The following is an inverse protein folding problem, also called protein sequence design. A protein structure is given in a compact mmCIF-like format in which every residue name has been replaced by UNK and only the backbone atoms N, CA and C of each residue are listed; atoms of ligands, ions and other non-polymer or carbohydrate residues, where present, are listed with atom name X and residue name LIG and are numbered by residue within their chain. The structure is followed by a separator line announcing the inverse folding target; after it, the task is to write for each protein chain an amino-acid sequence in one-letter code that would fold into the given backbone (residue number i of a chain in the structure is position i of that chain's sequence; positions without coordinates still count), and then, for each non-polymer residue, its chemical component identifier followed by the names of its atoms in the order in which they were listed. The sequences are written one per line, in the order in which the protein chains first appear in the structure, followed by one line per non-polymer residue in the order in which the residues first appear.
data_IF_742987506231
#
_entry.id   IF_742987506231
#
_cell.length_a   1.000
_cell.length_b   1.000
_cell.length_c   1.000
_cell.angle_alpha   90.00
_cell.angle_beta   90.00
_cell.angle_gamma   90.00
#
_symmetry.space_group_name_H-M   'P 1'
#
loop_
_entity.id
_entity.type
_entity.pdbx_description
1 polymer ?
#
# COMPACT_ATOMS: atom_id res chain seq x y z
N UNK A 1 -17.23 5.68 -6.09
CA UNK A 1 -17.91 6.19 -4.82
C UNK A 1 -18.14 5.16 -3.93
N UNK A 2 -17.08 5.09 -3.05
CA UNK A 2 -16.55 4.37 -1.77
C UNK A 2 -18.11 3.73 -1.27
N UNK A 3 -18.63 2.84 -1.07
CA UNK A 3 -19.68 2.10 -0.15
C UNK A 3 -19.37 2.65 1.39
N UNK A 4 -20.83 2.93 1.93
CA UNK A 4 -20.91 2.94 3.39
C UNK A 4 -19.94 2.25 4.16
N UNK A 5 -19.84 1.18 3.52
CA UNK A 5 -18.81 -0.19 4.37
C UNK A 5 -17.26 0.92 4.63
N UNK A 6 -16.86 1.61 3.68
CA UNK A 6 -15.62 2.38 3.94
C UNK A 6 -15.29 3.66 4.70
N UNK A 7 -16.40 4.16 5.41
CA UNK A 7 -16.42 4.93 6.47
C UNK A 7 -15.52 4.60 7.62
N UNK A 8 -15.30 2.99 8.10
CA UNK A 8 -15.18 2.68 9.15
C UNK A 8 -13.81 1.56 9.16
N UNK A 9 -12.87 1.56 9.37
CA UNK A 9 -12.23 0.33 8.79
C UNK A 9 -11.37 0.13 10.16
N UNK A 10 -11.45 -1.04 10.08
CA UNK A 10 -10.23 -2.05 11.04
C UNK A 10 -9.01 -2.80 10.81
N UNK A 11 -8.43 -1.59 11.81
CA UNK A 11 -6.52 -2.46 11.69
C UNK A 11 -6.25 -2.90 12.17
N UNK A 12 -7.14 -3.88 13.14
CA UNK A 12 -6.06 -5.07 14.10
C UNK A 12 -6.68 -5.69 15.42
N UNK A 13 -6.33 -6.48 15.73
CA UNK A 13 -6.85 -6.57 17.44
C UNK A 13 -5.70 -7.10 17.89
N UNK A 14 -5.70 -7.23 19.18
CA UNK A 14 -5.06 -6.95 20.50
C UNK A 14 -5.41 -8.09 21.25
N UNK A 15 -5.10 -8.95 21.23
CA UNK A 15 -5.48 -10.22 22.21
C UNK A 15 -4.05 -10.19 23.09
N UNK A 16 -4.81 -10.06 24.72
CA UNK A 16 -3.32 -9.85 25.66
C UNK A 16 -3.02 -11.33 25.68
N UNK A 17 -1.71 -11.89 25.71
CA UNK A 17 -1.22 -13.33 26.13
C UNK A 17 -1.82 -14.01 27.02
N UNK A 18 -2.41 -14.94 26.63
CA UNK A 18 -3.13 -15.97 27.63
C UNK A 18 -4.33 -16.01 27.08
N UNK A 19 -5.06 -15.17 26.26
CA UNK A 19 -6.38 -15.73 25.69
C UNK A 19 -7.69 -15.43 26.52
N UNK A 20 -7.28 -15.16 28.00
CA UNK A 20 -8.57 -14.64 28.71
C UNK A 20 -8.99 -13.12 28.73
N UNK A 21 -8.01 -12.43 28.47
CA UNK A 21 -7.88 -10.94 28.62
C UNK A 21 -8.52 -10.27 27.50
N UNK A 22 -9.56 -8.85 27.69
CA UNK A 22 -10.32 -8.04 26.62
C UNK A 22 -9.78 -8.46 25.45
N UNK A 23 -10.54 -8.36 24.23
CA UNK A 23 -10.27 -8.21 23.03
C UNK A 23 -10.03 -6.58 22.91
N UNK A 24 -9.20 -5.93 22.29
CA UNK A 24 -8.75 -4.60 21.73
C UNK A 24 -8.61 -4.54 20.31
N UNK A 25 -9.86 -3.88 19.92
CA UNK A 25 -10.27 -4.10 18.73
C UNK A 25 -9.79 -2.23 17.76
N UNK A 26 -9.33 -2.25 16.74
CA UNK A 26 -8.81 -0.67 16.32
C UNK A 26 -9.43 -0.80 15.17
N UNK A 27 -10.39 0.69 15.60
CA UNK A 27 -11.26 1.75 14.49
C UNK A 27 -10.92 2.28 14.09
N UNK A 28 -10.91 2.37 12.94
CA UNK A 28 -10.45 4.06 12.44
C UNK A 28 -11.79 5.12 11.91
N UNK A 29 -12.20 6.18 12.72
CA UNK A 29 -13.47 6.19 12.26
C UNK A 29 -12.65 7.58 11.06
N UNK A 30 -13.30 7.30 9.96
CA UNK A 30 -12.85 8.25 8.34
C UNK A 30 -13.49 9.14 8.51
N UNK A 31 -14.13 9.85 8.90
CA UNK A 31 -15.36 10.89 9.35
C UNK A 31 -14.69 12.05 10.05
N UNK A 32 -14.12 11.09 11.06
CA UNK A 32 -13.72 12.28 12.07
C UNK A 32 -12.32 12.03 12.29
N UNK A 33 -11.70 11.56 11.53
CA UNK A 33 -10.28 11.59 11.27
C UNK A 33 -9.00 10.86 12.37
N UNK A 34 -9.97 9.83 13.47
CA UNK A 34 -9.37 9.67 14.21
C UNK A 34 -9.69 7.79 14.47
N UNK A 35 -8.56 7.29 15.61
CA UNK A 35 -8.65 6.18 15.59
C UNK A 35 -9.18 6.02 16.77
N UNK A 36 -10.09 4.77 17.39
CA UNK A 36 -10.86 4.35 18.48
C UNK A 36 -10.28 3.06 18.88
N UNK A 37 -10.44 3.02 20.43
CA UNK A 37 -9.94 1.78 21.15
C UNK A 37 -10.94 1.21 21.46
N UNK A 38 -11.85 -0.25 20.80
CA UNK A 38 -12.63 -0.98 21.01
C UNK A 38 -12.28 -1.77 21.78
N UNK A 39 -13.38 -1.74 23.09
CA UNK A 39 -12.46 -3.04 24.25
C UNK A 39 -14.13 -4.05 24.40
N UNK A 40 -13.92 -5.42 23.73
CA UNK A 40 -15.12 -6.63 24.23
C UNK A 40 -14.67 -7.41 24.99
N UNK A 41 -14.97 -8.75 25.96
CA UNK A 41 -15.27 -9.11 26.96
C UNK A 41 -14.20 -10.51 26.29
N UNK A 42 -12.81 -10.86 26.60
CA UNK A 42 -12.67 -12.29 26.12
C UNK A 42 -13.28 -13.27 25.39
N UNK A 43 -14.26 -13.32 26.35
CA UNK A 43 -15.77 -14.77 26.62
C UNK A 43 -16.34 -14.89 25.05
N UNK A 44 -16.24 -13.36 24.53
CA UNK A 44 -17.09 -12.79 23.20
C UNK A 44 -16.34 -12.63 22.53
N UNK A 45 -15.58 -13.93 21.73
CA UNK A 45 -15.23 -13.59 20.31
C UNK A 45 -16.05 -12.75 19.30
N UNK A 46 -16.29 -11.59 19.12
CA UNK A 46 -17.22 -10.99 18.17
C UNK A 46 -16.57 -11.05 16.97
N UNK A 47 -17.60 -11.57 15.66
CA UNK A 47 -17.37 -11.30 14.11
C UNK A 47 -16.87 -9.86 14.21
N UNK A 48 -15.59 -9.28 13.55
CA UNK A 48 -15.55 -7.76 13.24
C UNK A 48 -16.72 -6.75 12.42
N UNK A 49 -17.42 -7.65 12.02
CA UNK A 49 -18.58 -6.97 11.27
C UNK A 49 -19.48 -6.90 12.47
N UNK A 50 -19.91 -7.45 13.30
CA UNK A 50 -20.73 -7.29 14.15
C UNK A 50 -20.07 -6.33 15.44
N UNK A 51 -18.97 -5.62 15.34
CA UNK A 51 -18.40 -5.20 16.72
C UNK A 51 -18.38 -3.69 16.06
N UNK A 52 -18.23 -3.47 14.80
CA UNK A 52 -18.54 -2.45 13.90
C UNK A 52 -20.18 -2.37 13.77
N UNK A 53 -21.20 -3.02 13.71
CA UNK A 53 -22.32 -2.66 13.59
C UNK A 53 -22.34 -2.24 15.03
N UNK A 54 -22.11 -2.67 16.13
CA UNK A 54 -22.65 -2.00 17.32
C UNK A 54 -21.54 -0.20 17.56
N UNK A 55 -19.97 -0.63 17.34
CA UNK A 55 -19.32 0.63 16.98
C UNK A 55 -20.14 2.02 16.41
N UNK A 56 -20.95 1.76 15.09
CA UNK A 56 -21.86 2.56 14.24
C UNK A 56 -22.97 2.82 14.91
N UNK A 57 -23.44 2.51 16.40
CA UNK A 57 -24.76 2.81 17.18
C UNK A 57 -24.39 4.47 17.94
N UNK A 58 -22.83 4.49 18.46
CA UNK A 58 -22.56 5.41 18.82
C UNK A 58 -21.64 6.35 18.71
N UNK A 59 -20.95 6.08 17.11
CA UNK A 59 -19.92 6.48 16.85
C UNK A 59 -20.26 8.34 16.93
N UNK A 60 -21.76 8.55 16.10
CA UNK A 60 -22.47 10.22 16.04
C UNK A 60 -21.96 10.77 17.23
N UNK A 61 -22.29 10.34 18.50
CA UNK A 61 -23.10 11.01 19.63
C UNK A 61 -21.09 10.70 20.42
N UNK A 62 -20.65 10.30 20.23
CA UNK A 62 -19.00 10.20 21.10
C UNK A 62 -18.28 11.63 20.90
N UNK A 63 -18.21 12.08 21.97
CA UNK A 63 -16.88 13.34 21.77
C UNK A 63 -15.66 13.21 21.34
N UNK A 64 -15.44 13.72 21.09
CA UNK A 64 -13.90 13.67 20.16
C UNK A 64 -12.66 13.66 20.56
N UNK A 65 -12.41 13.88 22.20
CA UNK A 65 -11.89 13.84 22.97
C UNK A 65 -11.62 12.21 23.76
N UNK A 66 -12.81 11.09 23.22
CA UNK A 66 -12.47 9.81 23.64
C UNK A 66 -11.70 8.93 22.75
N UNK A 67 -10.74 8.60 23.77
CA UNK A 67 -9.61 7.73 22.57
C UNK A 67 -10.02 6.09 22.70
N UNK A 68 -10.95 5.63 23.88
CA UNK A 68 -11.16 4.17 24.09
C UNK A 68 -12.90 3.99 24.41
N UNK A 69 -13.28 2.73 24.45
CA UNK A 69 -14.73 2.90 24.35
C UNK A 69 -14.60 1.09 24.97
N UNK A 70 -15.17 0.75 25.72
CA UNK A 70 -15.58 -0.15 26.21
C UNK A 70 -17.01 -1.10 26.32
N UNK A 71 -17.52 -2.20 25.52
CA UNK A 71 -18.62 -2.28 24.51
C UNK A 71 -19.34 -3.67 25.22
N UNK A 72 -20.65 -3.56 26.28
CA UNK A 72 -21.21 -5.21 26.14
C UNK A 72 -21.20 -5.56 24.82
N UNK A 73 -21.85 -7.17 24.85
CA UNK A 73 -22.00 -8.44 24.21
C UNK A 73 -23.15 -8.10 22.68
N UNK A 74 -24.16 -6.99 23.20
CA UNK A 74 -25.43 -6.23 22.62
C UNK A 74 -24.69 -5.28 21.95
N UNK A 75 -23.62 -4.59 22.15
CA UNK A 75 -22.98 -3.76 21.84
C UNK A 75 -23.59 -2.04 22.49
N UNK A 76 -23.93 -2.23 23.87
CA UNK A 76 -23.92 -1.18 24.55
C UNK A 76 -22.72 -0.18 25.42
N UNK A 77 -22.95 0.73 25.05
CA UNK A 77 -21.40 1.72 25.84
C UNK A 77 -21.17 1.15 27.59
N UNK A 78 -20.59 0.74 27.57
CA UNK A 78 -20.27 0.63 29.56
C UNK A 78 -19.43 1.55 29.53
N UNK A 79 -18.40 2.21 29.27
CA UNK A 79 -17.36 2.94 29.47
C UNK A 79 -16.46 3.77 28.58
N UNK A 80 -15.75 4.92 28.87
CA UNK A 80 -15.69 5.59 27.87
C UNK A 80 -14.16 6.14 28.39
N UNK A 81 -13.01 6.17 27.82
CA UNK A 81 -11.55 6.60 28.12
C UNK A 81 -11.29 7.99 27.32
N UNK A 82 -10.66 8.69 28.31
CA UNK A 82 -10.16 10.07 27.81
C UNK A 82 -8.74 10.03 28.01
N UNK A 83 -8.44 9.08 28.80
CA UNK A 83 -6.64 8.97 28.87
C UNK A 83 -6.23 9.09 28.14
N UNK A 84 -5.10 10.18 27.32
CA UNK A 84 -4.22 10.16 26.19
C UNK A 84 -3.25 8.51 26.10
N UNK A 85 -3.00 7.73 27.26
CA UNK A 85 -2.33 6.22 27.17
C UNK A 85 -3.27 5.14 26.44
N UNK A 86 -4.60 5.52 26.47
CA UNK A 86 -5.62 4.62 25.77
C UNK A 86 -5.31 5.09 24.15
N UNK A 87 -4.94 6.37 23.35
CA UNK A 87 -5.04 6.91 22.35
C UNK A 87 -4.28 5.90 21.73
N UNK A 88 -5.03 5.09 20.32
CA UNK A 88 -4.67 4.09 19.75
C UNK A 88 -3.40 4.92 18.27
N UNK A 89 -4.10 6.14 18.68
CA UNK A 89 -2.88 6.90 17.71
C UNK A 89 -1.51 6.80 18.07
N UNK A 90 -1.35 6.61 19.27
CA UNK A 90 0.08 6.52 19.89
C UNK A 90 0.51 5.56 19.35
N UNK A 91 0.28 4.63 18.68
CA UNK A 91 0.53 2.94 18.47
C UNK A 91 1.16 3.28 17.05
N UNK A 92 0.26 4.52 16.13
CA UNK A 92 0.51 4.61 14.99
C UNK A 92 1.84 5.30 14.63
N UNK A 93 3.06 4.44 14.57
CA UNK A 93 4.54 5.02 15.11
C UNK A 93 4.51 6.40 14.98
N UNK A 94 4.47 7.71 15.84
CA UNK A 94 5.11 8.58 15.82
C UNK A 94 6.42 8.78 15.97
N UNK A 95 6.51 9.16 14.78
CA UNK A 95 8.47 9.66 14.48
C UNK A 95 8.34 11.42 14.81
N UNK A 96 9.07 11.43 15.66
CA UNK A 96 9.36 12.86 15.93
C UNK A 96 10.45 12.73 14.70
N UNK A 97 10.38 14.54 13.79
CA UNK A 97 11.28 14.64 12.68
C UNK A 97 13.38 13.97 13.24
N UNK A 98 13.43 14.76 14.37
CA UNK A 98 14.57 14.33 15.00
C UNK A 98 15.12 13.05 15.42
N UNK A 99 14.00 11.71 15.03
CA UNK A 99 14.38 10.66 15.41
C UNK A 99 14.93 9.68 14.45
N UNK A 100 14.62 10.32 12.96
CA UNK A 100 14.46 9.29 11.90
C UNK A 100 16.02 9.86 10.64
N UNK A 101 17.10 10.54 10.90
CA UNK A 101 17.73 11.57 10.08
C UNK A 101 17.35 11.95 9.14
N UNK A 102 15.54 12.46 9.11
CA UNK A 102 14.81 12.63 8.19
C UNK A 102 14.94 13.79 7.38
N UNK A 103 15.97 14.99 7.64
CA UNK A 103 16.49 16.38 7.39
C UNK A 103 16.99 16.25 6.19
N UNK A 104 18.05 15.47 6.15
CA UNK A 104 18.78 15.10 5.38
C UNK A 104 18.13 14.24 3.90
N UNK A 105 17.37 13.29 3.98
CA UNK A 105 16.52 12.48 3.15
C UNK A 105 14.87 13.24 2.73
N UNK A 106 14.61 14.19 3.49
CA UNK A 106 13.53 15.05 3.00
C UNK A 106 13.98 16.60 2.72
N UNK A 107 15.81 16.78 2.39
CA UNK A 107 15.98 18.10 2.07
C UNK A 107 15.53 18.19 0.60
N UNK A 108 14.30 19.07 0.58
CA UNK A 108 14.00 19.48 -0.38
C UNK A 108 12.60 19.42 -0.29
N UNK A 109 11.69 18.89 0.27
CA UNK A 109 10.63 18.41 0.59
C UNK A 109 9.98 19.27 1.10
N UNK A 110 8.93 20.08 0.53
CA UNK A 110 8.35 20.85 1.52
C UNK A 110 6.94 20.16 2.65
N UNK A 111 6.65 21.02 3.89
CA UNK A 111 5.49 20.82 4.43
C UNK A 111 4.38 21.33 4.09
N UNK A 112 3.51 20.94 4.73
CA UNK A 112 2.01 21.42 4.24
C UNK A 112 1.30 21.01 5.85
N UNK A 113 0.71 21.63 6.20
CA UNK A 113 0.09 21.75 7.27
C UNK A 113 -1.57 20.71 7.37
N UNK A 114 -1.80 19.92 8.36
CA UNK A 114 -2.95 19.08 7.41
C UNK A 114 -4.33 20.04 7.24
N UNK A 115 -4.60 21.15 8.32
CA UNK A 115 -5.27 21.45 8.39
C UNK A 115 -5.78 22.65 6.77
N UNK A 116 -4.89 22.56 6.11
CA UNK A 116 -4.20 23.13 5.07
C UNK A 116 -4.98 22.61 3.90
N UNK A 117 -5.04 21.48 4.00
CA UNK A 117 -5.50 19.98 3.04
C UNK A 117 -7.29 20.38 2.89
N UNK A 118 -7.80 20.61 1.68
CA UNK A 118 -9.08 20.14 1.70
C UNK A 118 -9.46 18.59 0.58
N UNK A 119 -10.41 18.23 1.68
CA UNK A 119 -10.43 17.23 0.84
C UNK A 119 -11.16 16.76 -0.32
N UNK A 120 -11.57 16.45 -1.33
CA UNK A 120 -12.09 16.55 -2.58
C UNK A 120 -12.97 15.08 -3.03
N UNK A 121 -12.34 14.07 -2.50
CA UNK A 121 -12.72 12.40 -2.57
C UNK A 121 -11.59 11.81 -1.35
N UNK A 122 -12.19 10.55 -1.31
CA UNK A 122 -11.38 9.36 -0.79
C UNK A 122 -11.31 8.04 -1.86
N UNK A 123 -9.95 7.97 -2.03
CA UNK A 123 -9.92 7.00 -2.78
C UNK A 123 -9.64 5.93 -2.17
N UNK A 124 -9.11 5.38 -1.27
CA UNK A 124 -8.74 3.79 -0.29
C UNK A 124 -8.48 4.52 1.42
N UNK A 125 -8.69 3.26 1.79
CA UNK A 125 -8.62 2.99 3.40
C UNK A 125 -6.91 3.55 3.06
N UNK A 126 -7.32 5.41 4.52
CA UNK A 126 -5.82 6.14 4.51
C UNK A 126 -5.31 6.77 2.97
N UNK A 127 -6.02 6.96 2.60
CA UNK A 127 -5.60 8.00 1.33
C UNK A 127 -6.95 8.43 0.74
N UNK A 128 -6.54 9.86 0.84
CA UNK A 128 -7.14 10.98 0.20
C UNK A 128 -6.94 11.19 -1.17
N UNK A 129 -8.04 12.34 -2.08
CA UNK A 129 -7.88 13.05 -3.21
C UNK A 129 -7.85 14.31 -2.41
N UNK A 130 -6.71 14.97 -2.29
CA UNK A 130 -7.02 16.36 -1.55
C UNK A 130 -6.49 17.71 -2.73
N UNK A 131 -6.98 19.12 -2.48
CA UNK A 131 -6.10 19.95 -2.93
C UNK A 131 -5.59 20.45 -1.66
N UNK A 132 -4.52 21.77 -2.07
CA UNK A 132 -3.97 22.62 -1.28
C UNK A 132 -3.71 23.83 -1.80
N UNK A 133 -3.58 25.35 -1.97
CA UNK A 133 -3.45 26.34 -2.44
C UNK A 133 -4.56 27.16 -2.93
N UNK A 134 -4.84 28.04 -3.53
CA UNK A 134 -5.66 28.81 -4.03
C UNK A 134 -6.31 29.28 -5.56
N UNK A 135 -7.25 29.09 -5.96
CA UNK A 135 -7.89 29.86 -7.62
C UNK A 135 -6.63 29.08 -8.53
N UNK A 136 -6.28 29.61 -9.04
CA UNK A 136 -4.89 29.17 -10.42
C UNK A 136 -4.05 28.23 -9.83
N UNK A 137 -3.47 28.52 -8.62
CA UNK A 137 -2.60 27.67 -8.26
C UNK A 137 -2.97 26.71 -7.24
N UNK A 138 -4.18 26.05 -7.26
CA UNK A 138 -4.82 24.73 -6.40
C UNK A 138 -4.20 23.93 -7.14
N UNK A 139 -3.62 23.01 -6.40
CA UNK A 139 -3.12 21.92 -6.78
C UNK A 139 -3.50 20.65 -6.04
N UNK A 140 -3.95 20.00 -7.00
CA UNK A 140 -4.79 18.39 -6.34
C UNK A 140 -3.57 17.32 -6.36
N UNK A 141 -3.50 16.89 -5.29
CA UNK A 141 -2.43 15.44 -5.15
C UNK A 141 -3.55 14.40 -3.71
N UNK A 142 -2.72 13.25 -3.89
CA UNK A 142 -3.19 12.18 -3.57
C UNK A 142 -2.59 12.02 -2.07
N UNK A 143 -3.21 11.96 -0.73
CA UNK A 143 -2.75 12.18 0.69
C UNK A 143 -2.56 10.99 1.08
N UNK A 144 -2.06 10.27 1.87
CA UNK A 144 -1.33 9.16 2.18
C UNK A 144 -0.95 8.79 3.87
N UNK A 145 -1.80 8.30 4.72
CA UNK A 145 -1.64 8.40 6.51
C UNK A 145 -0.79 7.38 6.49
N UNK A 146 0.24 7.14 5.51
CA UNK A 146 0.96 5.76 5.99
C UNK A 146 2.49 5.88 5.92
N UNK A 147 2.93 6.04 7.25
CA UNK A 147 4.03 6.74 7.76
C UNK A 147 5.23 5.51 7.62
N UNK A 148 4.74 3.81 7.55
CA UNK A 148 5.70 2.95 7.31
C UNK A 148 5.99 3.04 6.03
N UNK A 149 5.08 3.53 5.16
CA UNK A 149 5.50 3.86 3.54
C UNK A 149 6.34 4.84 3.16
N UNK A 150 6.17 6.00 4.15
CA UNK A 150 7.10 6.98 4.03
C UNK A 150 8.35 6.34 3.80
N UNK A 151 8.71 5.71 5.15
CA UNK A 151 10.03 5.33 5.47
C UNK A 151 11.12 4.70 4.20
N UNK A 152 10.05 3.72 3.24
CA UNK A 152 10.50 3.26 2.18
C UNK A 152 10.61 4.42 1.19
N UNK A 153 9.64 4.78 1.06
CA UNK A 153 9.47 6.12 -0.14
C UNK A 153 10.64 7.31 -0.22
N UNK A 154 10.86 7.28 1.14
CA UNK A 154 12.14 8.82 0.95
C UNK A 154 13.29 8.35 0.26
N UNK A 155 13.61 6.72 0.60
CA UNK A 155 15.07 6.29 0.10
C UNK A 155 14.62 6.12 -1.97
N UNK A 156 13.37 6.24 -2.27
CA UNK A 156 13.05 6.00 -3.84
C UNK A 156 12.39 6.84 -4.61
N UNK A 157 12.03 7.75 -3.68
CA UNK A 157 10.64 9.31 -3.91
C UNK A 157 11.92 10.01 -5.29
N UNK A 158 12.96 9.58 -5.92
CA UNK A 158 14.12 9.84 -6.87
C UNK A 158 14.07 8.90 -8.25
N UNK A 159 13.40 7.99 -8.33
CA UNK A 159 13.26 6.94 -8.95
C UNK A 159 12.76 7.16 -9.94
N UNK A 160 12.67 7.42 -11.13
CA UNK A 160 11.97 7.76 -12.55
C UNK A 160 10.24 7.00 -12.59
N UNK A 161 10.36 5.67 -12.22
CA UNK A 161 9.39 4.64 -12.84
C UNK A 161 8.47 5.07 -10.76
N UNK A 162 8.93 5.43 -10.17
CA UNK A 162 8.02 5.47 -8.76
C UNK A 162 7.32 7.27 -8.80
N UNK A 163 5.98 6.99 -8.23
CA UNK A 163 5.62 8.66 -8.00
C UNK A 163 6.35 9.06 -6.75
N UNK A 164 6.97 10.39 -6.98
CA UNK A 164 7.92 11.07 -5.97
C UNK A 164 6.72 11.67 -5.07
N UNK A 165 7.52 12.17 -4.03
CA UNK A 165 6.78 12.54 -2.42
C UNK A 165 6.73 14.31 -3.04
N UNK A 166 5.70 14.60 -2.69
CA UNK A 166 5.14 16.09 -3.45
C UNK A 166 5.69 16.59 -1.69
N UNK A 167 4.88 16.73 -0.49
CA UNK A 167 4.62 16.99 0.60
C UNK A 167 4.69 16.10 2.01
N UNK A 168 5.50 16.75 3.05
CA UNK A 168 5.05 16.14 4.56
C UNK A 168 4.25 16.85 4.87
N UNK A 169 3.01 16.32 5.57
CA UNK A 169 1.69 16.36 6.16
C UNK A 169 2.10 16.49 7.79
N UNK A 170 2.04 17.71 8.45
CA UNK A 170 2.07 17.61 9.52
C UNK A 170 0.56 17.83 10.69
N UNK A 171 0.63 17.31 11.57
CA UNK A 171 -0.88 18.13 12.41
C UNK A 171 -0.68 19.28 13.26
N UNK A 172 -1.61 19.77 13.23
CA UNK A 172 -1.58 21.40 13.35
C UNK A 172 -1.71 21.52 15.00
N UNK A 173 -2.04 20.17 16.28
CA UNK A 173 -1.84 19.69 17.33
C UNK A 173 -0.49 20.02 17.71
N UNK A 174 0.05 19.08 17.42
CA UNK A 174 1.72 18.55 17.89
C UNK A 174 2.69 19.18 16.61
N UNK A 175 2.34 19.08 15.61
CA UNK A 175 3.57 19.54 14.39
C UNK A 175 4.06 17.84 14.26
N UNK A 176 3.30 16.82 14.17
CA UNK A 176 4.27 15.82 14.36
C UNK A 176 3.45 15.14 12.62
N UNK A 177 4.35 14.76 11.91
CA UNK A 177 4.01 13.40 10.72
C UNK A 177 3.16 12.93 11.01
N UNK A 178 1.93 12.95 10.02
CA UNK A 178 0.33 12.18 9.46
C UNK A 178 0.61 11.60 8.58
N UNK A 179 1.36 11.82 7.58
CA UNK A 179 1.60 11.26 6.05
C UNK A 179 2.33 12.42 5.26
N UNK A 180 2.10 11.52 4.25
CA UNK A 180 2.67 12.43 3.14
C UNK A 180 1.96 12.68 1.57
N UNK A 181 2.03 13.58 1.01
CA UNK A 181 1.55 13.84 -0.17
C UNK A 181 2.30 13.33 -1.75
N UNK A 182 1.38 12.92 -2.16
CA UNK A 182 2.16 12.64 -3.93
C UNK A 182 1.55 13.52 -5.09
N UNK A 183 2.16 13.69 -6.25
CA UNK A 183 0.95 14.25 -7.30
C UNK A 183 0.23 13.27 -7.45
N UNK A 184 -1.17 13.81 -8.20
CA UNK A 184 -2.25 12.91 -8.43
C UNK A 184 -1.85 13.02 -9.98
N UNK A 185 -1.57 11.62 -10.44
CA UNK A 185 -1.12 11.35 -11.53
C UNK A 185 -2.30 11.08 -12.65
N UNK A 186 -3.07 11.38 -13.49
CA UNK A 186 -4.29 11.93 -14.29
C UNK A 186 -4.29 10.57 -15.25
N UNK A 187 -5.73 9.96 -15.34
CA UNK A 187 -6.03 8.84 -16.37
C UNK A 187 -5.63 7.42 -15.49
N UNK A 188 -5.70 7.24 -14.08
CA UNK A 188 -6.09 6.30 -13.46
C UNK A 188 -4.99 5.05 -13.16
N UNK A 189 -5.18 3.97 -12.58
CA UNK A 189 -4.23 2.83 -12.49
C UNK A 189 -4.41 1.67 -14.23
N UNK A 190 -3.77 0.91 -14.86
CA UNK A 190 -3.70 -0.17 -15.61
C UNK A 190 -5.06 -0.96 -15.37
N UNK A 191 -5.34 -0.61 -13.51
CA UNK A 191 -6.79 -1.57 -13.76
C UNK A 191 -8.34 -0.76 -13.94
N UNK A 192 -7.77 0.77 -13.89
CA UNK A 192 -9.33 1.67 -13.84
C UNK A 192 -9.52 2.01 -15.26
N UNK A 193 -8.44 1.59 -16.02
CA UNK A 193 -8.36 2.07 -17.66
C UNK A 193 -7.92 0.89 -18.26
N UNK A 194 -8.89 0.00 -18.83
CA UNK A 194 -8.41 -0.98 -19.54
C UNK A 194 -8.18 -0.58 -21.44
N UNK A 195 -8.60 0.44 -21.31
CA UNK A 195 -8.82 1.50 -22.50
C UNK A 195 -7.77 1.97 -22.80
N UNK A 196 -6.77 1.88 -22.40
CA UNK A 196 -5.23 2.30 -22.25
C UNK A 196 -4.54 1.51 -22.94
N UNK A 197 -4.89 0.04 -23.29
CA UNK A 197 -4.11 -1.08 -23.11
C UNK A 197 -2.34 -1.32 -22.74
N UNK A 198 -1.71 -1.94 -23.08
CA UNK A 198 -0.42 -1.99 -22.39
C UNK A 198 0.41 -2.10 -23.49
N UNK A 199 1.44 -1.10 -23.41
CA UNK A 199 2.68 -0.97 -24.19
C UNK A 199 3.87 -2.29 -23.31
N UNK A 200 4.87 -2.83 -24.33
CA UNK A 200 5.87 -3.37 -24.14
C UNK A 200 7.39 -2.66 -23.11
N UNK A 201 7.33 -1.30 -23.87
CA UNK A 201 7.75 -0.16 -22.84
C UNK A 201 7.69 -0.23 -21.75
N UNK A 202 6.13 -0.66 -21.26
CA UNK A 202 5.69 -0.35 -19.39
C UNK A 202 6.01 -1.80 -18.91
N UNK A 203 6.45 -3.21 -19.87
CA UNK A 203 6.52 -4.19 -19.09
C UNK A 203 8.47 -3.80 -18.88
N UNK A 204 9.12 -3.58 -19.73
CA UNK A 204 10.60 -2.96 -19.90
C UNK A 204 10.78 -2.06 -18.23
N UNK A 205 9.78 -0.64 -17.99
CA UNK A 205 9.96 0.16 -16.69
C UNK A 205 10.14 -0.90 -15.53
N UNK A 206 8.88 -1.90 -16.09
CA UNK A 206 8.33 -2.47 -14.64
C UNK A 206 9.58 -3.39 -14.20
N UNK A 207 10.16 -4.60 -15.11
CA UNK A 207 11.23 -5.22 -14.87
C UNK A 207 12.51 -4.52 -14.46
N UNK A 208 12.82 -3.25 -14.84
CA UNK A 208 13.90 -2.64 -14.66
C UNK A 208 13.93 -1.96 -12.73
N UNK A 209 12.37 -1.28 -12.93
CA UNK A 209 12.33 -1.11 -11.57
C UNK A 209 12.26 -1.87 -10.48
N UNK A 210 11.96 -3.61 -10.95
CA UNK A 210 12.16 -4.62 -9.73
C UNK A 210 13.13 -5.14 -9.13
N UNK A 211 14.05 -4.90 -10.86
CA UNK A 211 15.49 -5.12 -10.40
C UNK A 211 16.69 -4.25 -9.85
N UNK A 212 15.77 -2.67 -9.68
CA UNK A 212 16.25 -1.39 -8.70
C UNK A 212 16.46 -1.55 -7.75
N UNK A 213 14.83 -1.71 -7.44
CA UNK A 213 14.42 -2.03 -5.74
C UNK A 213 15.29 -3.09 -5.28
N UNK A 214 15.26 -4.51 -5.91
CA UNK A 214 15.57 -5.47 -5.21
C UNK A 214 17.12 -5.46 -5.37
N UNK A 215 17.67 -5.42 -6.07
CA UNK A 215 19.78 -5.61 -6.35
C UNK A 215 19.86 -3.94 -5.91
N UNK A 216 19.44 -2.79 -6.35
CA UNK A 216 19.90 -1.45 -5.69
C UNK A 216 19.62 -0.81 -4.40
N UNK A 217 17.91 -0.93 -4.24
CA UNK A 217 18.03 -0.41 -2.80
C UNK A 217 17.46 -1.38 -1.86
N UNK A 218 17.92 -2.96 -2.35
CA UNK A 218 17.86 -3.77 -1.06
C UNK A 218 15.67 -4.06 -0.74
N UNK A 219 15.17 -3.09 -1.69
CA UNK A 219 13.61 -3.57 -1.20
C UNK A 219 13.19 -4.65 -2.05
N UNK A 220 11.90 -5.27 -1.40
CA UNK A 220 11.22 -5.81 -2.19
C UNK A 220 9.73 -5.10 -1.72
N UNK A 221 8.40 -5.30 -3.58
CA UNK A 221 7.39 -4.22 -3.20
C UNK A 221 6.83 -5.29 -2.21
N UNK A 222 6.34 -6.72 -2.61
CA UNK A 222 6.20 -7.43 -2.24
C UNK A 222 4.24 -7.38 -2.21
N UNK A 223 3.39 -6.19 -3.51
CA UNK A 223 2.39 -5.71 -4.34
C UNK A 223 2.20 -5.33 -5.22
N UNK A 224 2.69 -6.14 -6.40
CA UNK A 224 3.22 -5.37 -7.61
C UNK A 224 1.71 -6.26 -8.02
N UNK A 225 0.52 -5.26 -8.46
CA UNK A 225 -0.85 -5.38 -9.29
C UNK A 225 -0.92 -4.72 -9.81
N UNK A 226 -2.20 -4.70 -10.91
CA UNK A 226 -2.60 -3.85 -11.93
C UNK A 226 -2.89 -2.23 -11.45
N UNK A 227 -3.89 -2.34 -10.56
CA UNK A 227 -4.28 -1.37 -9.76
C UNK A 227 -2.95 -0.31 -8.77
N UNK A 228 -1.73 -0.71 -8.60
CA UNK A 228 -0.90 -0.22 -8.12
C UNK A 228 0.15 0.22 -9.34
N UNK A 229 -0.15 -0.10 -10.70
CA UNK A 229 0.38 0.77 -11.99
C UNK A 229 -0.18 1.78 -12.53
N UNK A 230 0.35 3.21 -12.51
CA UNK A 230 -0.08 4.21 -13.21
C UNK A 230 0.49 4.39 -14.37
N UNK A 231 0.28 5.29 -15.48
CA UNK A 231 1.05 5.50 -16.27
C UNK A 231 1.12 6.77 -16.47
N UNK A 232 2.44 8.14 -16.63
CA UNK A 232 2.06 9.04 -16.00
C UNK A 232 1.93 9.27 -17.70
N UNK A 233 0.70 10.34 -18.20
CA UNK A 233 0.35 10.93 -19.08
C UNK A 233 1.01 11.52 -20.23
N UNK A 234 2.12 12.73 -19.30
CA UNK A 234 3.05 13.34 -19.96
C UNK A 234 4.36 12.61 -20.66
N UNK A 235 4.53 11.90 -19.66
CA UNK A 235 6.37 11.15 -20.16
C UNK A 235 5.83 9.83 -20.66
N UNK A 236 4.38 9.06 -20.88
CA UNK A 236 4.08 7.99 -21.35
C UNK A 236 4.98 6.80 -20.36
N UNK A 237 4.89 6.79 -19.50
CA UNK A 237 6.21 6.38 -18.11
C UNK A 237 5.67 5.67 -17.10
N UNK A 238 5.52 4.31 -16.76
CA UNK A 238 4.80 3.42 -16.06
C UNK A 238 5.15 4.19 -14.71
N UNK A 239 4.58 4.41 -13.91
CA UNK A 239 5.03 4.41 -12.58
C UNK A 239 4.54 3.55 -11.37
N UNK A 240 4.96 3.39 -10.58
CA UNK A 240 4.47 2.60 -9.29
C UNK A 240 4.30 3.41 -7.82
N UNK A 241 2.99 2.45 -7.51
CA UNK A 241 2.56 2.93 -6.27
C UNK A 241 2.83 1.83 -5.13
N UNK A 242 1.90 2.45 -3.77
CA UNK A 242 1.70 1.53 -2.70
C UNK A 242 2.66 0.94 -2.09
N UNK A 243 3.38 1.28 -1.21
CA UNK A 243 5.08 0.20 -0.73
C UNK A 243 4.37 -0.03 0.34
N UNK A 244 3.31 -0.13 0.92
CA UNK A 244 2.66 -0.35 1.97
C UNK A 244 2.96 -1.82 2.55
N UNK A 245 3.02 -2.80 2.08
CA UNK A 245 3.81 -4.13 2.01
C UNK A 245 4.92 -4.28 2.23
N UNK A 246 6.02 -3.07 1.40
CA UNK A 246 7.00 -3.13 1.25
C UNK A 246 8.22 -3.63 2.63
N UNK A 247 9.38 -4.32 2.10
CA UNK A 247 10.09 -5.32 2.77
C UNK A 247 11.73 -4.72 2.45
N UNK A 248 12.25 -4.24 3.38
CA UNK A 248 13.81 -4.27 3.56
C UNK A 248 13.91 -5.40 3.76
N UNK A 249 15.39 -5.85 2.87
CA UNK A 249 16.01 -7.18 2.36
C UNK A 249 17.30 -7.14 3.52
N UNK A 250 17.16 -7.10 4.95
CA UNK A 250 17.79 -6.95 6.10
C UNK A 250 18.46 -8.36 6.41
N UNK A 251 19.73 -8.44 6.53
CA UNK A 251 20.60 -8.95 7.64
C UNK A 251 21.73 -10.16 6.47
N UNK A 252 22.60 -10.74 7.07
CA UNK A 252 23.75 -11.72 6.36
C UNK A 252 23.07 -12.37 5.95
N UNK A 253 21.92 -13.00 5.42
CA UNK A 253 21.46 -14.37 4.88
C UNK A 253 21.33 -14.27 3.44
N UNK A 254 22.07 -14.00 2.79
CA UNK A 254 21.84 -14.06 1.13
C UNK A 254 21.00 -15.29 1.24
N UNK A 255 21.05 -16.30 1.76
CA UNK A 255 19.76 -17.42 1.60
C UNK A 255 18.64 -16.89 1.40
N UNK A 256 18.16 -15.51 2.21
CA UNK A 256 16.84 -15.41 1.79
C UNK A 256 15.78 -14.36 0.87
N UNK A 257 17.44 -13.97 0.63
CA UNK A 257 17.27 -13.07 -0.89
C UNK A 257 16.34 -13.89 -2.34
N UNK A 258 17.49 -15.20 -2.30
CA UNK A 258 16.74 -16.45 -3.02
C UNK A 258 15.16 -16.64 -3.54
N UNK A 259 14.78 -16.68 -2.38
CA UNK A 259 13.40 -17.27 -2.28
C UNK A 259 12.64 -16.07 -2.43
N UNK A 260 12.87 -14.59 -1.75
CA UNK A 260 11.96 -13.90 -2.16
C UNK A 260 12.47 -12.85 -3.64
N UNK A 261 13.24 -12.97 -4.18
CA UNK A 261 13.66 -12.56 -5.87
C UNK A 261 12.66 -13.70 -6.36
N UNK A 262 12.24 -15.04 -6.23
CA UNK A 262 11.56 -15.42 -6.48
C UNK A 262 9.71 -15.51 -7.03
N UNK A 263 9.58 -14.22 -5.73
CA UNK A 263 8.44 -14.02 -5.17
C UNK A 263 7.44 -12.78 -6.36
N UNK A 264 8.97 -11.86 -6.20
CA UNK A 264 8.71 -10.55 -6.43
C UNK A 264 8.73 -10.95 -8.42
N UNK A 265 9.68 -11.76 -8.88
CA UNK A 265 9.32 -12.15 -10.26
C UNK A 265 7.64 -13.03 -10.55
N UNK A 266 7.57 -13.51 -9.74
CA UNK A 266 6.20 -14.34 -9.66
C UNK A 266 5.11 -12.73 -9.80
N UNK A 267 5.37 -12.13 -8.68
CA UNK A 267 3.76 -11.14 -9.23
C UNK A 267 4.12 -10.61 -10.02
N UNK A 268 5.36 -9.88 -10.45
CA UNK A 268 5.40 -9.34 -12.29
C UNK A 268 4.78 -10.54 -12.98
N UNK A 269 5.03 -11.58 -13.51
CA UNK A 269 4.59 -11.95 -14.56
C UNK A 269 2.95 -12.28 -14.07
N UNK A 270 2.14 -12.40 -13.04
CA UNK A 270 1.07 -13.06 -13.35
C UNK A 270 0.54 -11.83 -12.92
N UNK A 271 1.15 -10.09 -13.28
CA UNK A 271 0.03 -8.94 -13.18
C UNK A 271 0.26 -8.54 -14.71
N UNK A 272 1.48 -9.35 -15.47
CA UNK A 272 1.08 -8.86 -16.88
C UNK A 272 0.47 -9.56 -17.21
N UNK A 273 0.41 -11.25 -16.93
CA UNK A 273 -0.95 -11.83 -17.29
C UNK A 273 -2.00 -11.14 -17.13
N UNK A 274 -2.38 -11.29 -16.08
CA UNK A 274 -4.14 -10.52 -15.25
C UNK A 274 -3.94 -9.03 -15.99
N UNK A 275 -3.12 -8.26 -16.81
CA UNK A 275 -3.17 -7.41 -17.76
C UNK A 275 -3.62 -7.99 -18.99
N UNK A 276 -2.92 -8.51 -19.41
CA UNK A 276 -3.46 -8.88 -21.11
C UNK A 276 -4.13 -9.80 -21.19
N UNK A 277 -4.96 -10.41 -20.01
CA UNK A 277 -6.07 -11.87 -20.50
C UNK A 277 -7.16 -11.25 -19.76
N UNK A 278 -6.75 -10.40 -18.34
CA UNK A 278 -8.14 -9.90 -17.72
C UNK A 278 -8.53 -11.15 -16.34
N UNK A 279 -8.00 -12.06 -16.45
CA UNK A 279 -8.23 -13.35 -15.54
C UNK A 279 -7.85 -13.07 -14.73
N UNK A 280 -9.21 -12.58 -13.32
CA UNK A 280 -8.61 -12.02 -12.22
C UNK A 280 -8.43 -12.55 -10.95
N UNK A 281 -8.48 -14.01 -10.98
CA UNK A 281 -8.15 -15.46 -10.21
C UNK A 281 -6.82 -15.40 -9.41
N UNK A 282 -5.76 -14.35 -10.00
CA UNK A 282 -4.49 -14.53 -9.13
C UNK A 282 -4.38 -13.22 -9.05
N UNK A 283 -4.97 -12.05 -8.44
CA UNK A 283 -5.24 -10.54 -8.13
C UNK A 283 -4.70 -11.02 -6.84
N UNK A 284 -4.95 -12.11 -6.20
CA UNK A 284 -4.67 -12.18 -4.46
C UNK A 284 -4.33 -13.38 -4.17
N UNK A 285 -3.43 -13.94 -5.27
CA UNK A 285 -2.43 -15.00 -4.92
C UNK A 285 -2.21 -15.20 -3.75
N UNK A 286 -2.00 -16.46 -2.45
CA UNK A 286 -1.34 -16.41 -1.59
C UNK A 286 0.09 -16.59 -1.46
N UNK A 287 0.66 -16.12 -0.73
CA UNK A 287 2.29 -16.33 -0.54
C UNK A 287 3.01 -17.58 -1.02
N UNK A 288 2.69 -18.39 -0.79
CA UNK A 288 2.75 -20.03 -1.04
C UNK A 288 2.59 -20.21 -2.24
N UNK A 289 1.61 -19.30 -3.09
CA UNK A 289 1.34 -20.05 -4.65
C UNK A 289 1.95 -19.31 -5.44
N UNK A 290 2.51 -17.66 -5.23
CA UNK A 290 2.64 -17.09 -6.39
C UNK A 290 3.28 -17.80 -7.46
N UNK A 291 4.57 -18.55 -6.76
CA UNK A 291 5.76 -19.07 -7.71
C UNK A 291 5.35 -19.96 -8.67
N UNK A 292 4.31 -21.08 -7.98
CA UNK A 292 3.63 -22.03 -8.71
C UNK A 292 2.74 -21.45 -9.63
N UNK A 293 1.98 -20.82 -9.63
CA UNK A 293 0.86 -20.19 -10.19
C UNK A 293 1.81 -19.05 -11.70
N UNK A 294 2.56 -18.28 -11.19
CA UNK A 294 3.27 -17.56 -12.13
C UNK A 294 3.89 -18.75 -13.75
N UNK A 295 4.53 -19.83 -12.44
CA UNK A 295 4.76 -20.89 -13.45
C UNK A 295 3.91 -21.36 -14.49
N UNK A 296 2.77 -21.93 -13.80
CA UNK A 296 1.77 -22.47 -14.57
C UNK A 296 1.26 -21.73 -16.13
N UNK A 297 0.77 -20.34 -15.31
CA UNK A 297 0.46 -19.38 -16.49
C UNK A 297 2.22 -19.18 -17.45
N UNK A 298 3.03 -19.12 -17.05
CA UNK A 298 4.38 -18.96 -18.35
C UNK A 298 4.31 -20.69 -18.80
N UNK A 299 3.80 -21.80 -18.70
CA UNK A 299 3.99 -23.06 -19.06
C UNK A 299 2.71 -23.01 -20.48
N UNK A 300 1.34 -22.07 -20.38
CA UNK A 300 0.39 -21.99 -20.84
C UNK A 300 0.79 -21.85 -22.68
N UNK A 301 0.16 -22.56 -23.59
CA UNK A 301 0.67 -22.61 -25.15
C UNK A 301 0.41 -21.31 -25.88
N UNK A 302 -0.63 -20.93 -25.11
CA UNK A 302 -1.11 -18.84 -25.40
C UNK A 302 -1.82 -18.83 -24.61
N UNK A 303 -1.62 -17.09 -24.21
CA UNK A 303 -2.13 -16.01 -23.32
C UNK A 303 -3.41 -15.58 -24.25
N UNK A 304 -4.43 -15.74 -24.16
CA UNK A 304 -5.60 -14.94 -25.19
C UNK A 304 -5.58 -13.93 -24.47
N UNK A 305 -5.58 -12.67 -25.02
CA UNK A 305 -6.02 -11.19 -24.74
C UNK A 305 -7.68 -11.43 -24.77
N UNK A 306 -7.86 -10.21 -22.97
CA UNK A 306 -9.01 -10.07 -23.25
C UNK A 306 -10.04 -9.66 -24.16
N UNK A 307 -11.05 -9.63 -24.02
CA UNK A 307 -11.93 -8.34 -25.72
C UNK A 307 -11.60 -7.03 -25.53
N UNK A 308 -11.13 -7.01 -26.50
CA UNK A 308 -10.75 -4.68 -26.29
C UNK A 308 -9.56 -4.75 -25.93
N UNK A 309 -8.39 -5.82 -25.81
CA UNK A 309 -7.41 -5.50 -25.01
C UNK A 309 -6.07 -5.28 -26.32
N UNK A 310 -5.58 -3.80 -25.72
CA UNK A 310 -5.00 -3.12 -27.08
C UNK A 310 -3.63 -3.72 -26.59
N UNK A 311 -2.41 -4.46 -27.22
CA UNK A 311 -1.01 -4.48 -26.93
C UNK A 311 -0.38 -3.83 -28.25
N UNK A 312 1.09 -3.07 -27.86
CA UNK A 312 1.76 -2.31 -29.03
C UNK A 312 2.43 -3.24 -29.95
N UNK A 313 2.33 -4.36 -29.15
CA UNK A 313 3.51 -6.39 -29.63
C UNK A 313 2.08 -7.28 -29.53
N UNK A 314 3.03 -7.94 -30.24
CA UNK A 314 2.14 -9.77 -29.74
C UNK A 314 2.60 -9.86 -28.49
N UNK A 315 1.81 -10.64 -27.85
CA UNK A 315 2.01 -11.39 -26.74
C UNK A 315 3.02 -12.12 -26.66
N UNK A 316 3.44 -12.60 -27.90
CA UNK A 316 4.88 -13.85 -27.46
C UNK A 316 6.13 -12.77 -26.82
N UNK A 317 6.21 -11.17 -27.49
CA UNK A 317 7.17 -10.27 -27.24
C UNK A 317 6.99 -9.86 -25.90
N UNK A 318 5.86 -10.27 -25.32
CA UNK A 318 6.08 -9.77 -23.34
C UNK A 318 6.21 -10.95 -23.08
N UNK A 319 5.75 -12.55 -23.75
CA UNK A 319 6.43 -13.51 -22.69
C UNK A 319 7.57 -13.75 -22.88
N UNK A 320 8.24 -13.67 -24.31
CA UNK A 320 10.04 -13.70 -24.27
C UNK A 320 11.01 -12.85 -23.79
N UNK A 321 9.98 -11.71 -23.30
CA UNK A 321 11.11 -10.69 -22.07
C UNK A 321 10.92 -11.27 -20.89
N UNK A 322 9.47 -11.96 -20.52
CA UNK A 322 9.34 -12.09 -19.37
C UNK A 322 10.53 -13.67 -18.87
N UNK A 323 10.56 -14.13 -19.81
CA UNK A 323 11.21 -15.51 -19.79
C UNK A 323 12.56 -15.12 -19.87
N UNK A 324 13.19 -14.20 -20.44
CA UNK A 324 14.59 -14.02 -20.72
C UNK A 324 14.97 -12.86 -19.20
N UNK A 325 14.46 -12.35 -18.34
CA UNK A 325 14.50 -11.66 -17.39
C UNK A 325 14.29 -12.44 -16.25
N UNK A 326 13.76 -13.79 -16.04
CA UNK A 326 13.64 -14.83 -15.10
C UNK A 326 14.81 -15.34 -15.39
N UNK A 327 15.17 -16.15 -16.59
CA UNK A 327 16.61 -16.85 -17.23
C UNK A 327 17.45 -15.75 -16.33
N UNK A 328 17.65 -14.89 -16.82
CA UNK A 328 19.18 -13.93 -16.65
C UNK A 328 18.94 -14.15 -14.74
N UNK A 329 18.22 -13.10 -14.11
CA UNK A 329 17.80 -13.88 -12.60
C UNK A 329 18.38 -14.87 -12.06
N UNK A 330 17.43 -16.17 -12.96
CA UNK A 330 18.04 -17.15 -12.38
C UNK A 330 19.53 -18.00 -12.65
N UNK A 331 20.23 -17.33 -13.72
CA UNK A 331 21.93 -17.45 -13.82
C UNK A 331 22.56 -17.27 -12.63
N UNK A 332 22.25 -16.01 -12.67
CA UNK A 332 22.99 -14.46 -11.49
C UNK A 332 23.00 -15.34 -10.05
N UNK A 333 21.38 -16.26 -9.68
CA UNK A 333 21.42 -16.54 -8.37
C UNK A 333 22.06 -17.84 -8.69
N UNK A 334 22.42 -18.62 -9.61
CA UNK A 334 23.12 -19.95 -9.69
C UNK A 334 24.70 -19.46 -9.34
N UNK A 335 25.30 -18.56 -9.94
CA UNK A 335 26.68 -18.23 -10.04
C UNK A 335 26.89 -17.39 -8.28
N UNK A 336 26.27 -16.87 -7.97
CA UNK A 336 26.03 -15.96 -6.47
C UNK A 336 26.32 -16.80 -5.55
N UNK A 337 25.57 -18.52 -5.52
CA UNK A 337 25.53 -19.49 -4.61
C UNK A 337 26.90 -20.22 -4.83
N UNK A 338 27.39 -20.77 -6.16
CA UNK A 338 28.93 -21.35 -6.20
C UNK A 338 29.81 -20.36 -6.01
N UNK A 339 29.89 -19.36 -6.05
CA UNK A 339 30.58 -18.60 -5.09
C UNK A 339 30.91 -18.52 -3.59
N UNK A 340 30.08 -18.69 -2.88
CA UNK A 340 29.90 -18.92 -1.45
C UNK A 340 30.13 -19.96 -0.97
N UNK A 341 29.88 -21.45 -1.87
CA UNK A 341 30.37 -22.57 -1.38
C UNK A 341 31.99 -22.91 -1.68
#
# INVERSE_FOLDING_TARGET
MLKDMDKYCFLGCLIEIGGRGPVIWQVMDWDRRRMISLVTDAEHQEDPVQVIAHFKRHIKTLPLDIYQIHMSERGDLLRVSTDPKDDPWIIIWRFEMEDLQLEKLLSGVEIVIRIELCEISRLAWGVDLVSYGTGEAEKRVVFKYALTELNVWMWLSHHPNIVPIDRIVLDEIRGQIVGFTTPNISGGSLEDNPSRGFKLKWLKQLIQLVDDLNLRYGVIHDNIIPRHLLVDPETDDLLLINFNFSRRIAGPVRLFIFDISGQEMALVILTVYIIITGEKRFQYTHDTEKISNAAAVMELEEWTPAPGMILDHPVSAYRSLLEEWTRQRRAAHVEARECIN
#
